data_IF_674444483713
#
_entry.id   IF_674444483713
#
_cell.length_a   1.000
_cell.length_b   1.000
_cell.length_c   1.000
_cell.angle_alpha   90.00
_cell.angle_beta   90.00
_cell.angle_gamma   90.00
#
_symmetry.space_group_name_H-M   'P 1'
#
loop_
_entity.id
_entity.type
_entity.pdbx_description
1 polymer ?
#
# COMPACT_ATOMS: atom_id res chain seq x y z
N UNK A 1 11.68 11.54 3.50
CA UNK A 1 11.27 10.85 2.27
C UNK A 1 10.07 10.14 3.01
N UNK A 2 9.20 9.99 2.65
CA UNK A 2 7.83 9.53 3.34
C UNK A 2 7.77 8.09 2.62
N UNK A 3 6.82 7.19 3.21
CA UNK A 3 6.48 5.79 2.44
C UNK A 3 5.99 5.62 1.38
N UNK A 4 5.33 6.62 1.07
CA UNK A 4 4.71 6.38 -0.14
C UNK A 4 5.69 6.97 -1.31
N UNK A 5 6.87 7.86 -1.33
CA UNK A 5 7.54 8.04 -2.14
C UNK A 5 8.82 7.16 -2.05
N UNK A 6 9.12 6.36 -1.12
CA UNK A 6 9.92 5.24 -1.10
C UNK A 6 9.32 3.58 -1.99
N UNK A 7 7.65 3.86 -1.57
CA UNK A 7 7.12 3.12 -2.57
C UNK A 7 7.35 3.53 -4.14
N UNK A 8 7.16 4.70 -4.47
CA UNK A 8 7.28 5.57 -5.75
C UNK A 8 8.17 4.81 -6.17
N UNK A 9 9.65 4.88 -5.74
CA UNK A 9 10.90 4.65 -5.84
C UNK A 9 11.65 3.09 -6.64
N UNK A 10 10.82 2.40 -5.56
CA UNK A 10 10.85 1.10 -5.70
C UNK A 10 9.98 0.52 -6.77
N UNK A 11 8.91 0.88 -6.75
CA UNK A 11 8.10 0.74 -8.10
C UNK A 11 8.80 1.32 -9.42
N UNK A 12 9.45 2.30 -9.28
CA UNK A 12 10.29 3.35 -10.36
C UNK A 12 9.66 4.68 -10.74
N UNK A 13 8.48 4.81 -10.81
CA UNK A 13 7.43 5.75 -11.10
C UNK A 13 6.09 5.66 -10.70
N UNK A 14 5.90 6.90 -10.11
CA UNK A 14 3.84 7.05 -9.57
C UNK A 14 3.05 6.42 -10.29
N UNK A 15 3.21 6.60 -11.84
CA UNK A 15 2.32 6.20 -12.83
C UNK A 15 2.64 5.00 -13.09
N UNK A 16 3.72 4.02 -12.96
CA UNK A 16 3.61 2.34 -12.78
C UNK A 16 3.18 2.05 -11.48
N UNK A 17 3.53 2.61 -10.22
CA UNK A 17 2.70 1.99 -9.02
C UNK A 17 1.25 2.39 -9.34
N UNK A 18 0.26 3.32 -9.75
CA UNK A 18 -0.72 3.60 -9.85
C UNK A 18 -1.53 2.83 -10.93
N UNK A 19 -0.57 1.92 -12.03
CA UNK A 19 -1.39 1.31 -13.25
C UNK A 19 -0.96 -0.11 -12.35
N UNK A 20 -0.63 -0.46 -11.69
CA UNK A 20 -0.06 -1.71 -10.88
C UNK A 20 -0.95 -2.01 -9.71
N UNK A 21 -1.55 -1.05 -8.75
CA UNK A 21 -2.66 -0.60 -8.40
C UNK A 21 -3.85 -0.63 -9.04
N UNK A 22 -4.16 -0.08 -10.00
CA UNK A 22 -5.29 -0.39 -10.75
C UNK A 22 -6.18 0.89 -10.53
N UNK A 23 -5.32 2.14 -10.16
CA UNK A 23 -5.87 3.50 -9.68
C UNK A 23 -5.17 4.14 -10.98
N UNK A 24 -5.87 5.47 -10.93
CA UNK A 24 -5.31 6.56 -11.27
C UNK A 24 -4.06 7.58 -10.76
N UNK A 25 -3.04 7.66 -11.15
CA UNK A 25 -1.88 8.63 -10.79
C UNK A 25 -2.46 9.87 -9.67
N UNK A 26 -3.69 10.34 -10.36
CA UNK A 26 -4.16 11.21 -9.57
C UNK A 26 -4.30 10.97 -8.12
N UNK A 27 -4.91 9.39 -7.99
CA UNK A 27 -5.28 9.57 -6.83
C UNK A 27 -3.59 9.13 -5.83
N UNK A 28 -2.66 8.90 -6.47
CA UNK A 28 -1.31 8.61 -5.78
C UNK A 28 -1.07 10.04 -5.15
N UNK A 29 -1.11 11.18 -5.99
CA UNK A 29 -1.27 12.75 -6.04
C UNK A 29 -2.04 13.26 -4.87
N UNK A 30 -3.67 12.46 -4.38
CA UNK A 30 -4.21 13.03 -3.74
C UNK A 30 -3.91 12.26 -2.24
N UNK A 31 -3.07 11.27 -2.09
CA UNK A 31 -2.49 10.69 -0.44
C UNK A 31 -1.19 11.52 -0.63
N UNK A 32 -0.59 12.19 -1.50
CA UNK A 32 1.14 12.84 -1.51
C UNK A 32 0.34 14.32 -0.59
N UNK A 33 -0.73 15.38 -0.96
CA UNK A 33 -1.16 16.35 -0.57
C UNK A 33 -1.96 16.29 -0.06
N UNK A 34 -3.12 15.56 0.64
CA UNK A 34 -4.33 15.38 1.46
C UNK A 34 -3.79 14.51 2.43
N UNK A 35 -3.45 13.48 2.40
CA UNK A 35 -2.54 12.68 3.24
C UNK A 35 -1.59 12.89 4.09
N UNK A 36 -0.49 13.58 3.67
CA UNK A 36 0.59 13.90 3.76
C UNK A 36 1.57 12.73 3.26
N UNK A 37 1.03 11.56 2.35
CA UNK A 37 1.54 10.71 2.48
C UNK A 37 1.33 9.40 3.11
N UNK A 38 0.11 9.50 3.89
CA UNK A 38 -0.80 8.28 4.46
C UNK A 38 -1.53 7.65 3.22
N UNK A 39 -1.18 6.40 3.08
CA UNK A 39 -2.06 5.41 2.35
C UNK A 39 -3.35 4.75 3.14
N UNK A 40 -4.49 4.87 2.84
CA UNK A 40 -5.85 3.86 3.42
C UNK A 40 -4.87 2.46 3.64
N UNK A 41 -5.26 1.72 4.62
CA UNK A 41 -5.42 0.59 4.59
C UNK A 41 -5.55 -0.64 3.91
N UNK A 42 -6.66 -0.04 3.23
CA UNK A 42 -6.89 -0.98 2.47
C UNK A 42 -6.21 -1.17 0.55
N UNK A 43 -5.61 -0.32 0.74
CA UNK A 43 -4.39 -0.24 -0.16
C UNK A 43 -3.10 -0.33 0.23
N UNK A 44 -2.97 -0.26 1.27
CA UNK A 44 -0.94 -1.08 2.17
C UNK A 44 -1.23 -1.88 1.36
N UNK A 45 -1.95 -3.15 1.60
CA UNK A 45 -1.49 -4.51 1.00
C UNK A 45 -1.07 -4.82 -0.37
N UNK A 46 -1.82 -3.73 -1.65
CA UNK A 46 -1.98 -3.76 -3.12
C UNK A 46 0.04 -3.04 -3.43
N UNK A 47 0.33 -1.76 -2.04
CA UNK A 47 1.42 -1.10 -2.26
C UNK A 47 2.20 -2.40 -1.50
N UNK A 48 2.37 -2.72 -0.65
CA UNK A 48 3.26 -4.11 -0.19
C UNK A 48 3.99 -4.83 -1.08
N UNK A 49 2.59 -5.56 -2.05
CA UNK A 49 3.14 -6.78 -2.99
C UNK A 49 3.92 -5.79 -3.80
N UNK A 50 3.63 -5.08 -4.46
CA UNK A 50 4.11 -4.35 -5.51
C UNK A 50 5.62 -3.57 -5.63
N UNK A 51 5.73 -2.68 -4.19
CA UNK A 51 7.06 -2.25 -3.87
C UNK A 51 7.71 -3.05 -2.92
N UNK A 52 7.28 -3.82 -1.95
CA UNK A 52 7.83 -4.35 -0.38
C UNK A 52 7.90 -3.51 0.03
N UNK A 53 7.31 -2.32 0.57
CA UNK A 53 7.33 -0.84 1.61
C UNK A 53 6.41 -1.67 2.58
N UNK A 54 6.31 -1.93 3.80
CA UNK A 54 5.95 -2.45 4.52
C UNK A 54 4.55 -2.00 5.04
N UNK A 55 3.36 -2.23 5.60
CA UNK A 55 2.55 -1.27 6.20
C UNK A 55 2.74 -0.30 7.52
N UNK A 56 3.70 -0.94 8.19
CA UNK A 56 4.15 -0.41 9.33
C UNK A 56 4.96 0.68 8.93
N UNK A 57 5.86 0.76 7.77
CA UNK A 57 6.26 2.14 7.03
C UNK A 57 5.55 3.21 6.87
N UNK A 58 4.37 2.45 6.26
CA UNK A 58 3.29 3.47 5.82
C UNK A 58 2.20 4.03 6.61
N UNK A 59 1.81 3.82 7.93
CA UNK A 59 1.08 3.35 8.41
C UNK A 59 1.36 3.28 10.32
N UNK A 60 2.44 3.81 10.85
CA UNK A 60 3.05 3.36 11.82
C UNK A 60 2.14 3.36 13.01
N UNK A 61 0.82 4.64 12.44
CA UNK A 61 -0.11 4.62 13.86
C UNK A 61 -1.29 3.55 13.50
N UNK A 62 -1.14 3.18 12.69
CA UNK A 62 -2.31 1.88 12.24
C UNK A 62 -2.28 0.68 12.50
N UNK A 63 -0.62 0.63 12.71
CA UNK A 63 0.28 -0.56 12.52
C UNK A 63 1.65 -0.35 13.28
N UNK A 64 1.04 -0.54 14.77
CA UNK A 64 2.49 -0.32 15.88
C UNK A 64 3.24 -1.50 15.53
N UNK A 65 3.07 -2.59 15.36
CA UNK A 65 3.73 -4.18 15.29
C UNK A 65 4.27 -4.21 13.47
N UNK A 66 5.06 -4.89 13.36
CA UNK A 66 5.90 -4.94 12.06
C UNK A 66 5.03 -6.42 11.45
N UNK A 67 4.16 -6.94 11.99
CA UNK A 67 3.46 -8.24 11.99
C UNK A 67 2.00 -7.58 11.71
N UNK A 68 1.38 -6.79 12.12
CA UNK A 68 0.33 -6.22 12.22
C UNK A 68 -0.10 -5.63 11.03
N UNK A 69 -1.23 -6.07 10.18
CA UNK A 69 -1.56 -5.93 8.46
C UNK A 69 -0.60 -6.46 7.70
N UNK A 70 0.07 -7.93 7.96
CA UNK A 70 -0.11 -8.75 6.58
C UNK A 70 -1.05 -9.39 6.61
N UNK A 71 -1.49 -10.36 5.37
CA UNK A 71 -2.68 -10.74 5.63
C UNK A 71 -2.32 -12.43 6.26
N UNK A 72 -3.06 -12.48 7.00
CA UNK A 72 -2.75 -13.85 7.32
C UNK A 72 -2.87 -15.04 6.16
N UNK A 73 -2.30 -15.42 5.52
CA UNK A 73 -2.39 -16.43 4.46
C UNK A 73 -3.44 -17.19 4.66
N UNK A 74 -4.29 -17.31 3.67
CA UNK A 74 -5.43 -18.42 3.47
C UNK A 74 -6.72 -18.36 4.43
N UNK A 75 -7.63 -17.23 3.51
CA UNK A 75 -9.15 -17.82 3.95
C UNK A 75 -9.33 -18.05 2.53
N UNK A 76 -8.74 -18.94 1.88
CA UNK A 76 -9.26 -20.20 0.87
C UNK A 76 -10.18 -21.11 1.84
N UNK A 77 -11.56 -20.81 1.40
CA UNK A 77 -12.41 -21.56 2.07
C UNK A 77 -13.79 -21.20 1.67
N UNK A 78 -13.71 -21.40 0.43
CA UNK A 78 -15.18 -21.48 -0.29
C UNK A 78 -15.49 -22.87 -0.86
N UNK A 79 -16.14 -23.64 -0.22
CA UNK A 79 -16.81 -24.79 0.07
C UNK A 79 -18.09 -24.09 -1.28
N UNK A 80 -18.06 -24.95 -2.47
CA UNK A 80 -18.89 -24.53 -3.02
C UNK A 80 -20.04 -24.90 -2.82
N UNK A 81 -21.32 -24.62 -2.79
CA UNK A 81 -22.72 -25.25 -2.38
C UNK A 81 -23.48 -24.74 -3.33
#
# INVERSE_FOLDING_TARGET
MSALEKAICAAGSATKLANQLGISSMTISHWKNRYKGLVPADRVFPIFNVTGVTPHELRPDLYPNPTDGLPQATQDSRPEN
#
